data_IF_017266566686
#
_entry.id   IF_017266566686
#
_cell.length_a   1.000
_cell.length_b   1.000
_cell.length_c   1.000
_cell.angle_alpha   90.00
_cell.angle_beta   90.00
_cell.angle_gamma   90.00
#
_symmetry.space_group_name_H-M   'P 1'
#
loop_
_entity.id
_entity.type
_entity.pdbx_description
1 polymer ?
#
# COMPACT_ATOMS: atom_id res chain seq x y z
N UNK A 1 17.56 15.84 4.31
CA UNK A 1 16.41 14.12 4.32
C UNK A 1 15.37 14.45 3.52
N UNK A 2 14.98 13.61 2.39
CA UNK A 2 13.85 13.18 2.28
C UNK A 2 12.24 12.42 2.95
N UNK A 3 11.53 13.13 2.99
CA UNK A 3 10.34 12.53 4.12
C UNK A 3 9.21 12.27 3.10
N UNK A 4 8.90 10.94 2.95
CA UNK A 4 7.96 10.69 2.20
C UNK A 4 6.64 10.33 3.51
N UNK A 5 5.41 11.27 2.72
CA UNK A 5 4.15 10.92 3.95
C UNK A 5 3.56 10.83 3.18
N UNK A 6 2.43 9.38 3.41
CA UNK A 6 1.23 8.93 3.24
C UNK A 6 0.24 9.11 3.86
N UNK A 7 -0.68 9.64 3.24
CA UNK A 7 -2.03 10.45 3.43
C UNK A 7 -2.84 9.61 2.67
N UNK A 8 -3.90 8.58 3.65
CA UNK A 8 -4.97 7.47 3.09
C UNK A 8 -6.24 8.12 3.77
N UNK A 9 -6.90 9.20 3.26
CA UNK A 9 -8.08 9.61 3.54
C UNK A 9 -9.07 8.46 3.65
N UNK A 10 -9.18 7.26 2.88
CA UNK A 10 -10.23 6.57 2.27
C UNK A 10 -9.87 5.42 2.22
N UNK A 11 -10.06 4.46 3.00
CA UNK A 11 -10.11 3.01 2.99
C UNK A 11 -10.72 1.99 2.59
N UNK A 12 -11.19 1.49 1.54
CA UNK A 12 -12.50 1.35 1.17
C UNK A 12 -12.59 -0.43 0.72
N UNK A 13 -12.80 -1.53 1.96
CA UNK A 13 -12.70 -2.80 1.79
C UNK A 13 -13.63 -3.44 1.42
N UNK A 14 -13.91 -3.92 0.06
CA UNK A 14 -15.28 -4.45 -0.56
C UNK A 14 -14.99 -6.63 -0.52
N UNK A 15 -15.93 -6.82 0.25
CA UNK A 15 -15.67 -8.57 0.05
C UNK A 15 -14.82 -8.60 1.70
N UNK A 16 -14.83 -7.91 2.75
CA UNK A 16 -14.01 -8.11 3.94
C UNK A 16 -15.24 -7.64 5.16
N UNK A 17 -14.37 -8.44 6.05
CA UNK A 17 -15.68 -8.52 7.24
C UNK A 17 -14.90 -7.00 8.06
N UNK A 18 -15.98 -6.33 8.33
CA UNK A 18 -16.18 -4.77 9.09
C UNK A 18 -14.61 -5.01 10.51
N UNK A 19 -15.20 -6.25 10.92
CA UNK A 19 -14.02 -6.42 11.77
C UNK A 19 -12.32 -6.58 11.42
N UNK A 20 -12.10 -6.74 10.26
CA UNK A 20 -10.92 -6.67 9.69
C UNK A 20 -10.15 -5.63 9.39
N UNK A 21 -10.57 -4.74 9.37
CA UNK A 21 -10.13 -3.29 8.78
C UNK A 21 -9.29 -2.81 9.64
N UNK A 22 -8.88 -3.00 10.88
CA UNK A 22 -7.91 -2.50 11.36
C UNK A 22 -6.71 -3.29 11.28
N UNK A 23 -7.23 -4.97 11.21
CA UNK A 23 -5.72 -6.06 11.11
C UNK A 23 -4.94 -5.01 9.54
N UNK A 24 -6.43 -5.34 8.72
CA UNK A 24 -5.59 -4.45 6.95
C UNK A 24 -5.17 -3.61 7.22
N UNK A 25 -5.51 -2.51 7.81
CA UNK A 25 -4.87 -1.11 7.80
C UNK A 25 -3.06 -1.28 8.10
N UNK A 26 -3.32 -2.15 9.70
CA UNK A 26 -1.97 -2.02 10.10
C UNK A 26 -1.26 -2.67 9.41
N UNK A 27 -1.62 -4.05 8.63
CA UNK A 27 -0.60 -4.34 7.78
C UNK A 27 -0.09 -3.56 6.31
N UNK A 28 -0.98 -3.19 5.83
CA UNK A 28 -0.71 -1.26 5.15
C UNK A 28 0.52 -0.46 5.60
N UNK A 29 0.01 -0.42 6.94
CA UNK A 29 0.88 0.73 7.28
C UNK A 29 1.99 0.72 7.82
N UNK A 30 2.01 -0.62 7.83
CA UNK A 30 3.55 -1.08 8.62
C UNK A 30 4.37 -1.53 7.22
N UNK A 31 3.82 -2.20 6.14
CA UNK A 31 4.80 -2.52 5.28
C UNK A 31 4.79 -1.28 4.25
N UNK A 32 4.00 -0.13 3.97
CA UNK A 32 4.15 1.08 3.44
C UNK A 32 5.72 1.68 4.27
N UNK A 33 5.21 1.88 4.79
CA UNK A 33 6.44 2.48 5.99
C UNK A 33 7.69 1.97 5.55
N UNK A 34 7.84 0.76 5.88
CA UNK A 34 9.32 -0.42 5.40
C UNK A 34 9.62 0.10 4.30
N UNK A 35 8.32 0.10 3.17
CA UNK A 35 8.82 -0.03 1.49
C UNK A 35 9.10 1.71 1.00
N UNK A 36 8.60 2.62 1.56
CA UNK A 36 9.01 3.69 1.46
C UNK A 36 10.15 4.34 2.72
N UNK A 37 10.72 3.64 3.67
CA UNK A 37 11.75 4.14 4.39
C UNK A 37 13.25 3.72 3.44
N UNK A 38 13.14 3.41 1.88
CA UNK A 38 13.87 3.15 0.70
C UNK A 38 14.03 4.78 -0.03
N UNK A 39 15.30 5.02 0.35
CA UNK A 39 15.96 6.55 -0.38
C UNK A 39 15.61 6.45 -2.06
N UNK A 40 15.79 5.27 -2.96
CA UNK A 40 15.38 4.91 -4.01
C UNK A 40 14.05 4.97 -4.68
N UNK A 41 13.23 4.46 -3.40
CA UNK A 41 11.59 4.34 -3.89
C UNK A 41 11.06 5.89 -3.95
N UNK A 42 12.23 6.91 -3.05
CA UNK A 42 11.55 8.10 -2.81
C UNK A 42 11.71 9.07 -4.18
N UNK A 43 13.10 8.69 -4.48
CA UNK A 43 13.35 9.20 -6.19
C UNK A 43 12.79 8.76 -7.37
N UNK A 44 11.64 7.53 -7.63
CA UNK A 44 11.01 6.81 -8.33
C UNK A 44 10.04 7.79 -7.98
N UNK A 45 9.21 7.93 -7.06
CA UNK A 45 8.04 8.84 -6.96
C UNK A 45 8.33 10.26 -7.16
N UNK A 46 9.24 10.83 -7.08
CA UNK A 46 9.82 11.98 -7.57
C UNK A 46 9.61 12.18 -8.65
N UNK A 47 10.05 11.52 -9.45
CA UNK A 47 10.58 11.41 -10.89
C UNK A 47 9.40 11.02 -11.68
N UNK A 48 8.28 10.14 -11.33
CA UNK A 48 6.80 10.48 -12.15
C UNK A 48 5.99 11.32 -11.80
N UNK A 49 5.50 11.88 -10.21
CA UNK A 49 4.92 12.94 -10.51
C UNK A 49 3.53 12.67 -10.13
N UNK A 50 2.75 13.64 -10.01
CA UNK A 50 1.29 12.99 -9.97
C UNK A 50 0.78 12.27 -10.92
N UNK A 51 -0.16 11.32 -10.31
CA UNK A 51 -1.10 10.53 -11.06
C UNK A 51 -2.58 10.63 -10.31
N UNK A 52 -3.84 11.50 -10.97
CA UNK A 52 -5.42 11.10 -10.23
C UNK A 52 -5.60 10.08 -10.22
N UNK A 53 -5.31 9.13 -11.00
CA UNK A 53 -5.95 7.47 -10.17
C UNK A 53 -4.33 6.73 -10.66
N UNK A 54 -4.54 5.62 -10.40
CA UNK A 54 -3.86 4.36 -10.09
C UNK A 54 -4.20 2.77 -9.78
N UNK A 55 -4.03 1.92 -10.68
CA UNK A 55 -4.85 0.71 -10.47
C UNK A 55 -3.67 0.43 -10.12
N UNK A 56 -3.81 -0.59 -9.57
CA UNK A 56 -2.83 -1.70 -9.25
C UNK A 56 -3.23 -3.05 -9.29
N UNK A 57 -2.75 -3.56 -10.35
CA UNK A 57 -2.97 -4.67 -10.93
C UNK A 57 -1.93 -5.72 -9.94
N UNK A 58 -2.43 -7.06 -9.89
CA UNK A 58 -2.04 -8.37 -9.12
C UNK A 58 -1.41 -8.14 -7.62
N UNK A 59 -2.38 -7.77 -6.77
CA UNK A 59 -2.70 -7.99 -5.46
C UNK A 59 -2.97 -9.43 -5.44
N UNK A 60 -2.30 -10.52 -5.19
CA UNK A 60 -3.19 -11.40 -4.87
C UNK A 60 -3.21 -11.61 -3.28
N UNK A 61 -4.36 -12.24 -3.34
CA UNK A 61 -5.16 -12.33 -1.68
C UNK A 61 -5.38 -13.92 -1.94
N UNK A 62 -4.28 -14.98 -1.50
CA UNK A 62 -4.73 -16.07 -1.11
C UNK A 62 -5.93 -16.10 -0.42
N UNK A 63 -6.61 -17.29 -0.43
CA UNK A 63 -7.55 -17.72 0.60
C UNK A 63 -7.46 -18.38 2.01
N UNK A 64 -7.79 -17.66 2.70
CA UNK A 64 -7.50 -17.95 4.22
C UNK A 64 -6.43 -17.12 4.96
N UNK A 65 -5.84 -15.81 3.91
CA UNK A 65 -4.58 -14.79 4.14
C UNK A 65 -5.65 -14.65 5.68
N UNK A 66 -4.57 -13.76 6.57
CA UNK A 66 -4.82 -13.07 7.53
C UNK A 66 -5.07 -11.68 7.30
N UNK A 67 -5.66 -11.03 7.22
CA UNK A 67 -6.44 -9.43 7.55
C UNK A 67 -5.39 -9.09 7.42
N UNK A 68 -3.94 -9.00 7.97
CA UNK A 68 -2.93 -8.42 7.95
C UNK A 68 -1.78 -8.82 6.95
N UNK A 69 -1.93 -9.88 6.48
CA UNK A 69 -1.14 -10.07 5.33
C UNK A 69 -2.05 -9.50 3.93
N UNK A 70 -3.22 -9.41 4.04
CA UNK A 70 -4.01 -8.95 2.61
C UNK A 70 -3.47 -7.08 2.71
N UNK A 71 -2.87 -6.48 4.03
CA UNK A 71 -2.79 -5.19 4.05
C UNK A 71 -0.97 -5.22 3.36
N UNK A 72 -0.43 -6.02 3.88
CA UNK A 72 1.01 -6.17 3.31
C UNK A 72 0.82 -6.55 1.81
N UNK A 73 0.12 -7.28 0.70
CA UNK A 73 0.48 -7.39 -0.52
C UNK A 73 -0.01 -6.16 -0.84
N UNK A 74 -1.17 -6.29 -0.35
CA UNK A 74 -1.53 -4.28 -0.91
C UNK A 74 -0.94 -3.09 -1.28
N UNK A 75 0.05 -3.43 0.34
CA UNK A 75 1.22 -2.45 0.09
C UNK A 75 2.08 -2.76 -1.31
N UNK A 76 2.18 -3.41 -1.11
CA UNK A 76 3.38 -4.18 -1.91
C UNK A 76 2.84 -3.88 -3.49
N UNK A 77 1.63 -4.32 -4.21
CA UNK A 77 1.20 -3.32 -5.21
C UNK A 77 1.45 -2.53 -5.29
N UNK A 78 0.98 -1.49 -4.36
CA UNK A 78 0.99 0.09 -4.42
C UNK A 78 1.80 0.17 -4.71
N UNK A 79 3.19 -0.36 -4.14
CA UNK A 79 4.81 0.21 -4.33
C UNK A 79 5.22 -0.29 -5.98
N UNK A 80 4.91 -1.55 -6.07
CA UNK A 80 5.00 -1.62 -7.58
C UNK A 80 4.34 -0.78 -8.89
N UNK A 81 3.21 -0.36 -8.50
CA UNK A 81 2.65 0.46 -9.25
C UNK A 81 3.25 2.17 -9.31
N UNK A 82 3.48 2.43 -8.36
CA UNK A 82 4.43 3.29 -7.70
C UNK A 82 5.55 3.93 -8.45
N UNK A 83 6.48 2.45 -8.39
CA UNK A 83 8.07 2.28 -8.84
C UNK A 83 8.37 1.71 -10.21
N UNK A 84 7.35 1.24 -10.89
CA UNK A 84 6.83 0.47 -12.33
C UNK A 84 6.89 1.26 -13.33
#
# INVERSE_FOLDING_TARGET
MRRVIVHIDRLVLKGFRPQDRFAIAAGLEQELSTLFADPQAVRQLTARGDRSRMRVEGVRIEQGLKPQGVGVETARGIRREMTA
#
